data_IF_316046609640
#
_entry.id   IF_316046609640
#
_cell.length_a   1.000
_cell.length_b   1.000
_cell.length_c   1.000
_cell.angle_alpha   90.00
_cell.angle_beta   90.00
_cell.angle_gamma   90.00
#
_symmetry.space_group_name_H-M   'P 1'
#
loop_
_entity.id
_entity.type
_entity.pdbx_description
1 polymer ?
#
# COMPACT_ATOMS: atom_id res chain seq x y z
N UNK A 1 -19.61 18.53 9.55
CA UNK A 1 -18.32 19.01 8.67
C UNK A 1 -17.61 19.93 10.69
N UNK A 2 -16.53 19.58 10.60
CA UNK A 2 -16.26 19.89 12.13
C UNK A 2 -14.91 19.93 12.12
N UNK A 3 -13.62 21.12 12.51
CA UNK A 3 -12.29 21.24 12.68
C UNK A 3 -12.08 20.12 13.66
N UNK A 4 -11.19 19.37 12.94
CA UNK A 4 -10.08 18.24 13.76
C UNK A 4 -11.04 16.78 14.07
N UNK A 5 -11.98 16.54 12.75
CA UNK A 5 -12.81 15.51 12.93
C UNK A 5 -12.29 13.86 12.86
N UNK A 6 -11.16 14.18 11.90
CA UNK A 6 -10.31 13.12 11.53
C UNK A 6 -8.83 13.16 13.02
N UNK A 7 -9.08 13.84 13.89
CA UNK A 7 -7.71 14.27 14.80
C UNK A 7 -7.87 12.79 15.22
N UNK A 8 -6.99 12.35 15.61
CA UNK A 8 -6.53 11.37 16.68
C UNK A 8 -5.79 10.22 16.21
N UNK A 9 -5.41 8.72 17.15
CA UNK A 9 -4.43 7.85 16.67
C UNK A 9 -5.06 7.21 15.61
N UNK A 10 -4.49 6.84 14.33
CA UNK A 10 -5.05 5.95 12.95
C UNK A 10 -5.74 4.53 13.90
N UNK A 11 -7.34 4.21 13.76
CA UNK A 11 -7.94 3.20 13.96
C UNK A 11 -7.59 2.09 13.18
N UNK A 12 -6.41 1.83 12.76
CA UNK A 12 -6.80 0.68 11.35
C UNK A 12 -7.20 -0.87 12.29
N UNK A 13 -8.08 -1.79 11.54
CA UNK A 13 -8.17 -2.67 12.04
C UNK A 13 -7.27 -4.29 11.82
N UNK A 14 -6.88 -4.87 12.67
CA UNK A 14 -6.54 -5.96 12.38
C UNK A 14 -6.27 -6.12 10.83
N UNK A 15 -4.94 -6.79 10.20
CA UNK A 15 -4.64 -7.02 9.26
C UNK A 15 -4.74 -8.84 8.93
N UNK A 16 -6.29 -8.99 8.21
CA UNK A 16 -6.62 -10.16 7.72
C UNK A 16 -5.24 -10.75 6.67
N UNK A 17 -4.31 -11.78 7.49
CA UNK A 17 -3.00 -12.11 6.91
C UNK A 17 -3.32 -13.98 6.30
N UNK A 18 -4.63 -14.03 6.43
CA UNK A 18 -5.12 -15.65 6.09
C UNK A 18 -5.06 -15.23 4.39
N UNK A 19 -4.22 -16.16 4.06
CA UNK A 19 -3.45 -16.46 2.27
C UNK A 19 -5.15 -16.55 1.40
N UNK A 20 -5.12 -16.23 0.52
CA UNK A 20 -6.15 -16.22 -0.24
C UNK A 20 -6.11 -17.10 -1.73
N UNK A 21 -4.69 -17.42 -1.70
CA UNK A 21 -4.23 -18.45 -3.12
C UNK A 21 -4.13 -17.12 -4.26
N UNK A 22 -4.32 -15.93 -4.66
CA UNK A 22 -4.21 -15.32 -5.39
C UNK A 22 -2.89 -14.66 -5.31
N UNK A 23 -1.86 -14.81 -6.59
CA UNK A 23 -0.32 -14.25 -6.22
C UNK A 23 -0.46 -13.28 -7.49
N UNK A 24 0.45 -12.09 -7.14
CA UNK A 24 0.32 -11.51 -7.98
C UNK A 24 2.31 -11.08 -7.88
N UNK A 25 2.40 -10.34 -9.48
CA UNK A 25 3.83 -9.94 -8.74
C UNK A 25 4.31 -8.80 -7.91
N UNK A 26 5.70 -9.20 -7.40
CA UNK A 26 5.90 -7.89 -6.02
C UNK A 26 6.74 -7.20 -6.77
N UNK A 27 6.79 -5.78 -6.74
CA UNK A 27 7.48 -4.75 -6.91
C UNK A 27 7.40 -3.64 -6.67
N UNK A 28 8.27 -3.01 -5.38
CA UNK A 28 7.99 -1.74 -4.66
C UNK A 28 9.48 -0.98 -4.91
N UNK A 29 9.48 0.47 -5.30
CA UNK A 29 10.65 0.88 -5.11
C UNK A 29 10.08 2.23 -3.51
N UNK A 30 11.07 1.64 -2.96
CA UNK A 30 10.69 3.03 -1.57
C UNK A 30 11.37 4.18 -1.64
N UNK A 31 10.28 4.93 -2.17
CA UNK A 31 10.66 6.41 -2.00
C UNK A 31 11.48 6.96 -3.32
N UNK A 32 11.70 5.86 -4.29
CA UNK A 32 12.48 6.48 -5.31
C UNK A 32 11.62 6.88 -6.63
N UNK A 33 12.28 7.55 -7.72
CA UNK A 33 11.26 7.64 -8.87
C UNK A 33 12.15 6.62 -10.25
N UNK A 34 12.45 5.84 -9.69
CA UNK A 34 12.81 4.54 -10.49
C UNK A 34 12.14 3.82 -10.49
N UNK A 35 11.52 3.06 -11.67
CA UNK A 35 10.67 2.14 -11.82
C UNK A 35 11.21 0.67 -11.16
N UNK A 36 10.90 -0.15 -10.87
CA UNK A 36 10.86 -1.39 -10.30
C UNK A 36 10.50 -2.60 -11.21
N UNK A 37 11.49 -3.30 -11.46
CA UNK A 37 11.15 -4.52 -12.26
C UNK A 37 10.61 -5.42 -10.99
N UNK A 38 9.99 -6.28 -11.73
CA UNK A 38 9.31 -7.27 -10.95
C UNK A 38 10.11 -8.71 -10.95
N UNK A 39 10.68 -8.96 -9.48
CA UNK A 39 11.96 -10.37 -9.49
C UNK A 39 10.61 -11.30 -8.42
N UNK A 40 10.06 -11.02 -8.14
CA UNK A 40 9.33 -12.12 -7.25
C UNK A 40 8.09 -11.34 -7.25
N UNK A 41 7.87 -12.78 -6.64
CA UNK A 41 5.76 -12.84 -6.53
C UNK A 41 5.39 -12.92 -4.79
N UNK A 42 4.32 -12.83 -4.77
CA UNK A 42 3.87 -11.86 -3.30
C UNK A 42 2.08 -12.78 -3.24
N UNK A 43 1.98 -13.81 -1.96
CA UNK A 43 0.76 -14.50 -1.83
C UNK A 43 -0.07 -13.53 -0.96
N UNK A 44 -1.35 -12.76 -1.73
CA UNK A 44 -2.00 -12.08 -1.47
C UNK A 44 -2.90 -12.58 -0.66
N UNK A 45 -3.73 -11.88 0.64
CA UNK A 45 -4.25 -12.28 1.93
C UNK A 45 -5.56 -11.46 1.83
N UNK A 46 -6.34 -12.12 2.78
CA UNK A 46 -7.76 -11.39 2.99
C UNK A 46 -8.59 -11.88 1.51
N UNK A 47 -9.32 -10.22 1.63
CA UNK A 47 -9.64 -9.86 -0.03
C UNK A 47 -8.83 -9.22 -0.85
N UNK A 48 -7.63 -9.15 -1.00
CA UNK A 48 -6.90 -8.90 -2.02
C UNK A 48 -7.31 -9.65 -3.23
N UNK A 49 -7.95 -9.45 -4.14
CA UNK A 49 -8.38 -10.29 -5.45
C UNK A 49 -8.39 -9.66 -6.67
N UNK A 50 -7.62 -8.89 -6.68
CA UNK A 50 -7.02 -8.01 -8.64
C UNK A 50 -5.43 -7.80 -8.25
N UNK A 51 -4.64 -7.90 -9.08
CA UNK A 51 -2.86 -7.02 -9.09
C UNK A 51 -2.92 -6.34 -10.01
N UNK A 52 -2.12 -4.59 -9.23
CA UNK A 52 -2.28 -3.72 -9.80
C UNK A 52 -0.94 -3.31 -9.69
N UNK A 53 -0.62 -1.98 -10.86
CA UNK A 53 0.71 -2.09 -11.09
C UNK A 53 0.63 -0.40 -11.29
N UNK A 54 1.46 0.92 -10.38
CA UNK A 54 1.08 1.61 -10.20
C UNK A 54 2.33 2.57 -10.06
N UNK A 55 2.62 3.78 -11.03
CA UNK A 55 3.39 4.36 -11.08
C UNK A 55 3.23 5.75 -11.14
N UNK A 56 3.75 6.52 -10.43
CA UNK A 56 3.62 8.66 -10.32
C UNK A 56 4.40 8.88 -8.89
N UNK A 57 4.48 10.29 -9.41
CA UNK A 57 5.11 10.40 -7.45
C UNK A 57 4.07 10.69 -6.67
N UNK A 58 4.61 10.46 -5.53
CA UNK A 58 3.71 10.62 -4.48
C UNK A 58 4.15 12.05 -3.58
N UNK A 59 3.09 12.81 -3.48
CA UNK A 59 3.12 13.77 -2.40
C UNK A 59 2.29 14.05 -1.17
N UNK A 60 3.38 13.93 0.36
CA UNK A 60 2.56 14.29 1.30
C UNK A 60 2.79 15.23 1.95
N UNK A 61 1.97 16.19 2.04
CA UNK A 61 1.60 17.43 2.60
C UNK A 61 1.68 17.58 3.94
N UNK A 62 2.67 17.82 4.49
CA UNK A 62 3.30 18.00 6.15
C UNK A 62 3.78 16.98 7.00
N UNK A 63 4.90 16.18 6.16
CA UNK A 63 5.78 15.66 6.05
C UNK A 63 6.88 16.86 7.08
N UNK A 64 7.58 16.63 8.18
CA UNK A 64 8.63 17.21 8.31
C UNK A 64 9.64 16.43 7.74
N UNK A 65 10.99 17.20 7.16
CA UNK A 65 12.15 16.40 6.61
C UNK A 65 12.96 16.36 8.25
#
# INVERSE_FOLDING_TARGET
DSDFCNSGDAKVPPEDNTPNGYICEDCFNDQSTDPCTATGVVQCTGKQNACGTFSGTVSIPGGRH
#
